data_IF_988677002049
#
_entry.id   IF_988677002049
#
_cell.length_a   1.000
_cell.length_b   1.000
_cell.length_c   1.000
_cell.angle_alpha   90.00
_cell.angle_beta   90.00
_cell.angle_gamma   90.00
#
_symmetry.space_group_name_H-M   'P 1'
#
loop_
_entity.id
_entity.type
_entity.pdbx_description
1 polymer ?
#
# COMPACT_ATOMS: atom_id res chain seq x y z
N UNK A 1 4.01 -12.66 10.16
CA UNK A 1 4.93 -11.63 9.96
C UNK A 1 4.35 -10.36 10.45
N UNK A 2 4.71 -8.78 10.73
CA UNK A 2 3.90 -8.03 11.13
C UNK A 2 3.00 -7.61 9.89
N UNK A 3 2.01 -6.39 10.39
CA UNK A 3 1.14 -5.71 9.55
C UNK A 3 1.76 -4.71 9.71
N UNK A 4 1.55 -3.75 8.56
CA UNK A 4 1.82 -2.17 8.13
C UNK A 4 0.75 -1.82 7.51
N UNK A 5 0.07 -0.72 8.32
CA UNK A 5 -1.02 0.13 7.20
C UNK A 5 -0.01 1.49 6.57
N UNK A 6 -0.07 1.67 5.33
CA UNK A 6 0.43 2.62 4.76
C UNK A 6 -0.22 4.10 4.03
N UNK A 7 -0.38 5.13 4.39
CA UNK A 7 -1.18 5.95 4.04
C UNK A 7 -0.83 7.13 3.22
N UNK A 8 -1.66 7.16 1.92
CA UNK A 8 -1.22 8.18 0.80
C UNK A 8 -2.32 9.49 1.22
N UNK A 9 -1.86 10.41 1.45
CA UNK A 9 -2.55 11.61 2.02
C UNK A 9 -3.26 11.98 0.92
N UNK A 10 -2.80 12.28 -0.56
CA UNK A 10 -3.41 13.21 -1.45
C UNK A 10 -3.00 12.41 -2.84
N UNK A 11 -3.64 12.16 -3.30
CA UNK A 11 -2.81 11.40 -4.29
C UNK A 11 -4.08 12.26 -5.76
N UNK A 12 -3.14 13.11 -6.77
CA UNK A 12 -4.04 13.81 -7.59
C UNK A 12 -4.80 13.02 -8.43
N UNK A 13 -6.42 13.20 -8.93
CA UNK A 13 -6.85 12.33 -9.76
C UNK A 13 -7.26 10.63 -9.46
N UNK A 14 -7.06 10.96 -8.24
CA UNK A 14 -7.63 9.54 -7.78
C UNK A 14 -8.97 9.20 -8.64
N UNK A 15 -8.31 7.74 -8.33
CA UNK A 15 -10.02 6.99 -9.37
C UNK A 15 -9.57 5.61 -8.82
N UNK A 16 -10.98 4.95 -8.65
CA UNK A 16 -11.16 3.49 -8.17
C UNK A 16 -10.10 2.99 -9.07
N UNK A 17 -9.94 2.88 -10.47
CA UNK A 17 -9.87 2.25 -11.87
C UNK A 17 -7.98 2.60 -11.18
N UNK A 18 -7.58 3.72 -10.96
CA UNK A 18 -6.43 3.36 -10.80
C UNK A 18 -5.19 3.20 -9.49
N UNK A 19 -6.49 2.95 -8.70
CA UNK A 19 -6.08 2.49 -7.19
C UNK A 19 -5.47 0.79 -7.25
N UNK A 20 -6.73 0.25 -8.36
CA UNK A 20 -6.89 -1.48 -8.27
C UNK A 20 -5.62 -1.74 -9.97
N UNK A 21 -5.29 -0.59 -10.46
CA UNK A 21 -4.20 -1.17 -11.12
C UNK A 21 -2.96 -0.74 -10.84
N UNK A 22 -2.61 0.25 -9.64
CA UNK A 22 -2.11 0.30 -8.98
C UNK A 22 -1.53 -0.85 -7.42
N UNK A 23 -2.42 -1.47 -7.09
CA UNK A 23 -2.97 -2.86 -6.02
C UNK A 23 -2.50 -4.19 -6.95
N UNK A 24 -2.34 -4.19 -8.59
CA UNK A 24 -1.93 -5.40 -9.06
C UNK A 24 -0.84 -4.83 -9.67
N UNK A 25 -0.10 -3.93 -9.60
CA UNK A 25 1.31 -3.81 -9.81
C UNK A 25 1.93 -4.11 -8.60
N UNK A 26 1.32 -3.75 -7.93
CA UNK A 26 2.24 -4.57 -6.22
C UNK A 26 2.13 -5.52 -6.16
N UNK A 27 0.92 -6.31 -6.55
CA UNK A 27 0.97 -7.93 -6.24
C UNK A 27 1.88 -8.57 -7.47
N UNK A 28 2.32 -7.74 -8.40
CA UNK A 28 3.36 -8.61 -9.24
C UNK A 28 4.75 -8.68 -8.69
N UNK A 29 4.93 -7.75 -7.60
CA UNK A 29 6.25 -7.71 -7.49
C UNK A 29 6.64 -7.90 -6.03
N UNK A 30 5.16 -8.21 -5.37
CA UNK A 30 5.27 -8.45 -3.90
C UNK A 30 6.42 -9.54 -2.93
N UNK A 31 6.40 -10.58 -3.87
CA UNK A 31 6.86 -11.94 -3.26
C UNK A 31 8.16 -11.68 -3.56
N UNK A 32 8.95 -10.85 -4.28
CA UNK A 32 10.36 -10.50 -4.39
C UNK A 32 10.73 -10.05 -2.86
N UNK A 33 10.31 -9.55 -2.53
CA UNK A 33 10.32 -8.49 -0.98
C UNK A 33 9.85 -9.19 0.07
N UNK A 34 8.60 -10.15 -0.13
CA UNK A 34 8.66 -11.40 0.94
C UNK A 34 7.39 -10.45 1.64
N UNK A 35 6.48 -9.64 0.72
CA UNK A 35 5.53 -8.92 1.03
C UNK A 35 4.08 -9.62 0.49
N UNK A 36 2.92 -9.01 1.91
CA UNK A 36 1.59 -9.63 0.57
C UNK A 36 0.50 -8.66 1.30
N UNK A 37 0.57 -7.20 0.31
CA UNK A 37 -0.56 -6.67 0.18
C UNK A 37 -1.70 -7.22 0.52
N UNK A 38 -2.78 -6.85 1.60
CA UNK A 38 -4.06 -7.69 1.77
C UNK A 38 -5.07 -7.26 1.50
N UNK A 39 -5.15 -6.17 1.59
CA UNK A 39 -6.35 -4.98 1.05
C UNK A 39 -5.75 -3.31 1.05
N UNK A 40 -7.10 -2.69 0.49
CA UNK A 40 -6.99 -1.13 0.47
C UNK A 40 -8.08 -0.64 0.70
N UNK A 41 -8.23 0.66 1.13
CA UNK A 41 -9.11 1.43 1.14
C UNK A 41 -8.74 3.27 -0.13
N UNK A 42 -10.13 3.32 -0.21
CA UNK A 42 -9.80 4.60 -0.96
C UNK A 42 -10.99 5.81 -1.03
N UNK A 43 -10.30 7.34 -0.89
CA UNK A 43 -11.05 8.14 -0.55
C UNK A 43 -11.24 8.91 -2.37
N UNK A 44 -11.68 8.72 -3.13
CA UNK A 44 -11.74 9.45 -4.05
C UNK A 44 -12.49 10.98 -4.20
N UNK A 45 -12.89 11.45 -3.03
CA UNK A 45 -13.03 12.97 -2.80
C UNK A 45 -11.53 13.85 -2.18
N UNK A 46 -11.05 12.70 -1.11
CA UNK A 46 -9.96 13.46 -0.53
C UNK A 46 -8.36 13.20 -1.01
N UNK A 47 -8.71 12.01 -2.20
CA UNK A 47 -7.50 11.67 -2.69
C UNK A 47 -6.91 10.15 -1.67
N UNK A 48 -7.27 10.05 -0.71
CA UNK A 48 -6.57 9.14 0.07
C UNK A 48 -6.95 7.98 0.33
N UNK A 49 -5.43 7.31 0.34
CA UNK A 49 -5.45 5.60 0.17
C UNK A 49 -4.48 5.08 1.41
N UNK A 50 -5.11 4.24 1.82
CA UNK A 50 -4.77 2.92 2.37
C UNK A 50 -4.43 2.10 2.34
N UNK A 51 -3.47 1.10 2.61
CA UNK A 51 -2.77 -0.22 1.88
C UNK A 51 -2.17 -1.14 3.14
N UNK A 52 -3.18 -2.28 3.54
CA UNK A 52 -2.69 -2.99 4.22
C UNK A 52 -1.75 -4.22 3.69
N UNK A 53 -0.38 -4.41 4.57
CA UNK A 53 0.32 -5.37 4.05
C UNK A 53 0.80 -6.36 5.35
N UNK A 54 0.96 -7.30 4.86
CA UNK A 54 1.96 -8.36 5.44
C UNK A 54 3.66 -8.65 5.39
N UNK A 55 4.55 -7.78 6.15
CA UNK A 55 5.69 -7.47 5.40
C UNK A 55 6.69 -7.74 6.33
N UNK A 56 8.54 -7.98 6.08
CA UNK A 56 9.14 -8.04 7.42
C UNK A 56 9.77 -7.02 7.94
N UNK A 57 9.25 -5.91 7.21
CA UNK A 57 9.60 -4.93 7.54
C UNK A 57 8.72 -3.60 6.72
N UNK A 58 8.88 -2.50 7.49
CA UNK A 58 8.15 -0.90 6.78
C UNK A 58 8.84 -0.95 5.50
N UNK A 59 10.65 -1.20 5.48
CA UNK A 59 10.70 -1.09 4.13
C UNK A 59 11.20 -1.62 3.24
N UNK A 60 10.34 -3.48 3.54
CA UNK A 60 10.05 -3.83 2.72
C UNK A 60 8.99 -3.82 1.65
N UNK A 61 7.75 -3.03 2.78
CA UNK A 61 6.70 -3.00 2.32
C UNK A 61 6.59 -1.40 0.99
N UNK A 62 7.58 -0.73 1.68
CA UNK A 62 8.07 0.58 0.65
C UNK A 62 8.66 0.30 -0.73
N UNK A 63 9.63 -0.47 -0.65
CA UNK A 63 10.34 -0.94 -2.06
C UNK A 63 9.32 -1.70 -2.98
N UNK A 64 7.99 -2.07 -2.34
CA UNK A 64 7.07 -3.18 -3.09
C UNK A 64 6.57 -1.60 -4.24
N UNK A 65 6.28 -0.77 -3.11
CA UNK A 65 5.18 0.59 -4.02
C UNK A 65 6.33 1.24 -4.57
N UNK A 66 7.38 1.75 -4.35
CA UNK A 66 8.82 1.96 -5.44
C UNK A 66 8.76 1.16 -6.59
N UNK A 67 8.93 -0.02 -6.54
CA UNK A 67 9.61 -0.71 -7.91
C UNK A 67 7.94 -0.87 -8.62
N UNK A 68 7.26 -1.39 -7.89
CA UNK A 68 5.60 -1.21 -8.62
C UNK A 68 5.18 0.01 -9.28
N UNK A 69 4.89 1.27 -8.66
CA UNK A 69 4.42 2.32 -9.54
C UNK A 69 5.36 3.58 -8.84
N UNK A 70 6.06 3.58 -8.16
CA UNK A 70 6.65 4.48 -7.44
C UNK A 70 5.76 5.62 -6.66
N UNK A 71 4.48 5.51 -5.97
CA UNK A 71 3.72 6.40 -5.41
C UNK A 71 3.69 5.80 -4.12
N UNK A 72 5.15 6.25 -3.39
CA UNK A 72 5.65 6.02 -1.71
C UNK A 72 4.41 7.01 -0.50
N UNK A 73 4.35 5.93 0.09
CA UNK A 73 2.95 6.54 0.87
C UNK A 73 4.05 7.73 1.83
N UNK A 74 2.89 8.78 2.48
CA UNK A 74 3.22 9.67 3.31
C UNK A 74 3.77 9.01 4.80
N UNK A 75 2.71 7.79 5.01
CA UNK A 75 3.21 7.48 6.59
C UNK A 75 3.22 5.79 6.28
N UNK A 76 3.70 5.23 7.01
CA UNK A 76 3.87 3.50 7.25
C UNK A 76 4.06 3.33 8.34
N UNK A 77 3.19 2.72 9.43
CA UNK A 77 2.90 2.31 10.40
C UNK A 77 3.19 0.80 10.85
N UNK A 78 3.23 0.04 11.49
CA UNK A 78 3.27 -1.36 12.09
C UNK A 78 2.25 -1.18 12.88
N UNK A 79 0.86 -1.99 12.82
CA UNK A 79 -0.56 -2.19 13.45
C UNK A 79 -0.80 -3.45 13.80
N UNK A 80 -1.72 -3.60 14.79
CA UNK A 80 -2.14 -5.02 15.28
C UNK A 80 -3.33 -4.91 14.65
N UNK A 81 -4.11 -6.16 14.63
CA UNK A 81 -5.33 -6.32 14.87
C UNK A 81 -5.94 -6.47 16.22
N UNK A 82 -7.50 -5.40 16.73
CA UNK A 82 -7.61 -5.65 17.27
C UNK A 82 -9.13 -6.50 16.94
N UNK A 83 -10.40 -7.10 18.39
CA UNK A 83 -11.18 -7.86 17.81
C UNK A 83 -12.65 -7.24 18.29
#
# INVERSE_FOLDING_TARGET
MPLYLDTHNKIPGLTGEAVAKAHAADLAVQAKHSVSYLRYWYDEATGKVFCLAEAPSAEAAIAVHREAHGLLADEVVEVKEGA
#
